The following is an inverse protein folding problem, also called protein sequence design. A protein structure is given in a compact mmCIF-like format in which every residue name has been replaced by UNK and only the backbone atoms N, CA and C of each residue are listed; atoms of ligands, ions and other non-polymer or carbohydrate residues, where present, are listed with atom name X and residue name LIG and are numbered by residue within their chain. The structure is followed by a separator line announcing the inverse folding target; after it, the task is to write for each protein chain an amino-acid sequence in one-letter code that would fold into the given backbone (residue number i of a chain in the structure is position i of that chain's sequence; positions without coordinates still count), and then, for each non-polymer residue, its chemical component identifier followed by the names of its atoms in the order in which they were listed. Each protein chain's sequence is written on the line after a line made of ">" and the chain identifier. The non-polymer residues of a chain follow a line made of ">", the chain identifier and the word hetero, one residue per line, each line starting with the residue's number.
data_IF_627701847902
#
_entry.id   IF_627701847902
#
_cell.length_a   1.000
_cell.length_b   1.000
_cell.length_c   1.000
_cell.angle_alpha   90.00
_cell.angle_beta   90.00
_cell.angle_gamma   90.00
#
_symmetry.space_group_name_H-M   'P 1'
#
loop_
_entity.id
_entity.type
_entity.pdbx_description
1 polymer ?
#
# COMPACT_ATOMS: atom_id res chain seq x y z
N UNK A 1 15.81 8.50 0.58
CA UNK A 1 14.42 8.43 1.29
C UNK A 1 13.89 9.81 1.64
N UNK A 2 12.68 10.10 0.81
CA UNK A 2 11.84 11.14 1.22
C UNK A 2 10.86 11.14 1.85
N UNK A 3 9.91 11.47 2.64
CA UNK A 3 9.37 11.54 3.64
C UNK A 3 7.78 12.43 3.17
N UNK A 4 6.52 12.10 2.97
CA UNK A 4 5.59 12.45 2.62
C UNK A 4 4.69 13.02 3.69
N UNK A 5 5.00 12.99 4.92
CA UNK A 5 4.75 13.77 6.39
C UNK A 5 4.11 15.15 6.61
N UNK A 6 2.92 15.36 6.68
CA UNK A 6 2.60 16.54 6.23
C UNK A 6 2.30 16.93 4.81
N UNK A 7 2.47 18.39 4.35
CA UNK A 7 1.88 18.92 2.74
C UNK A 7 2.90 18.19 1.83
N UNK A 8 3.57 17.39 1.94
CA UNK A 8 4.81 16.88 1.04
C UNK A 8 5.58 18.20 0.74
N UNK A 9 6.01 18.55 1.49
CA UNK A 9 6.53 20.06 0.62
C UNK A 9 7.89 19.65 -0.25
N UNK A 10 8.39 18.41 0.38
CA UNK A 10 9.93 18.42 -0.14
C UNK A 10 10.45 17.41 -1.10
N UNK A 11 8.61 16.92 -2.05
CA UNK A 11 8.73 16.12 -3.15
C UNK A 11 8.84 17.24 -4.43
N UNK A 12 8.59 18.61 -4.36
CA UNK A 12 8.49 19.21 -5.75
C UNK A 12 9.46 19.31 -5.90
N UNK A 13 9.69 19.57 -7.85
CA UNK A 13 10.80 19.34 -8.69
C UNK A 13 11.92 18.14 -8.74
N UNK A 14 11.67 17.18 -8.29
CA UNK A 14 11.73 15.91 -8.42
C UNK A 14 11.23 15.01 -9.07
N UNK A 15 12.07 14.47 -10.51
CA UNK A 15 11.49 13.44 -11.31
C UNK A 15 12.38 11.89 -10.56
N UNK A 16 11.29 11.03 -11.35
CA UNK A 16 11.65 9.47 -10.50
C UNK A 16 11.30 8.95 -11.62
N UNK A 17 12.50 7.40 -12.53
CA UNK A 17 11.77 6.15 -12.81
C UNK A 17 11.00 5.19 -11.98
N UNK A 18 10.93 5.15 -10.62
CA UNK A 18 10.38 4.48 -10.32
C UNK A 18 10.23 5.44 -8.41
N UNK A 19 8.71 5.19 -8.03
CA UNK A 19 8.07 5.72 -6.83
C UNK A 19 7.79 4.27 -6.28
N UNK A 20 8.35 4.45 -5.29
CA UNK A 20 7.49 3.24 -4.00
C UNK A 20 6.81 4.39 -3.29
N UNK A 21 5.38 3.66 -2.41
CA UNK A 21 4.63 4.57 -1.91
C UNK A 21 4.52 3.40 -0.63
N UNK A 22 5.31 3.37 0.33
CA UNK A 22 5.03 2.74 2.14
C UNK A 22 3.72 3.14 2.97
N UNK A 23 2.77 1.97 3.36
CA UNK A 23 1.50 2.68 4.00
C UNK A 23 0.80 3.58 2.96
N UNK A 24 0.53 2.81 1.31
CA UNK A 24 -0.06 4.09 0.75
C UNK A 24 -1.92 4.25 0.86
N UNK A 25 -2.10 3.28 1.71
CA UNK A 25 -3.55 3.73 2.19
C UNK A 25 -3.71 4.77 3.06
N UNK A 26 -2.48 5.38 4.20
CA UNK A 26 -2.39 6.40 4.68
C UNK A 26 -1.91 7.61 4.23
N UNK A 27 -1.89 7.75 3.03
CA UNK A 27 -1.02 8.73 2.18
C UNK A 27 -2.54 10.00 1.20
N UNK A 28 -2.64 10.99 2.21
CA UNK A 28 -3.74 11.44 1.79
C UNK A 28 -3.31 12.56 0.21
N UNK A 29 -4.48 12.82 -0.36
CA UNK A 29 -4.92 12.97 -1.76
C UNK A 29 -4.04 13.94 -2.18
N UNK A 30 -3.54 15.29 -1.38
CA UNK A 30 -2.77 16.10 -1.33
C UNK A 30 -1.28 15.71 -2.15
N UNK A 31 -0.84 15.21 -0.92
CA UNK A 31 0.76 14.58 -1.03
C UNK A 31 0.82 13.18 -2.04
N UNK A 32 -0.56 12.28 -2.54
CA UNK A 32 -0.19 11.50 -3.48
C UNK A 32 -0.63 12.66 -4.93
N UNK A 33 -0.95 13.59 -4.46
CA UNK A 33 -1.03 14.49 -6.19
C UNK A 33 -0.02 15.07 -6.26
N UNK A 34 1.13 15.09 -5.52
CA UNK A 34 2.82 15.95 -5.81
C UNK A 34 3.97 14.40 -5.91
N UNK A 35 3.02 13.23 -5.12
CA UNK A 35 3.88 11.90 -5.51
C UNK A 35 4.16 11.73 -7.25
N UNK A 36 2.52 11.73 -7.53
CA UNK A 36 2.45 11.46 -9.12
C UNK A 36 3.16 12.19 -9.82
N UNK A 37 3.60 13.46 -9.37
CA UNK A 37 4.45 14.51 -10.46
C UNK A 37 5.52 13.83 -10.69
N UNK A 38 5.85 13.25 -9.83
CA UNK A 38 7.35 12.68 -9.66
C UNK A 38 7.36 11.60 -11.32
N UNK A 39 6.63 11.13 -11.28
CA UNK A 39 6.82 10.28 -12.62
C UNK A 39 6.06 10.81 -13.72
N UNK A 40 6.32 12.40 -13.47
CA UNK A 40 6.03 12.87 -15.33
C UNK A 40 7.08 13.29 -16.13
N UNK A 41 8.28 12.72 -15.47
CA UNK A 41 9.59 13.55 -16.96
C UNK A 41 9.62 12.13 -17.62
N UNK A 42 9.02 10.88 -17.12
CA UNK A 42 8.98 9.71 -18.08
C UNK A 42 7.63 8.73 -18.10
N UNK A 43 6.90 9.56 -18.37
CA UNK A 43 5.41 9.19 -18.44
C UNK A 43 4.80 7.94 -19.04
N UNK A 44 5.81 7.45 -20.02
CA UNK A 44 5.54 6.02 -20.53
C UNK A 44 5.94 4.57 -19.78
N UNK A 45 7.23 5.08 -19.11
CA UNK A 45 8.15 3.70 -18.48
C UNK A 45 8.08 3.98 -16.83
N UNK A 46 7.45 5.10 -16.50
CA UNK A 46 7.28 5.44 -15.24
C UNK A 46 6.96 4.15 -14.13
N UNK A 47 7.34 3.55 -13.14
CA UNK A 47 6.48 2.73 -12.29
C UNK A 47 6.59 3.03 -11.06
N UNK A 48 4.98 2.66 -10.58
CA UNK A 48 4.05 3.13 -9.68
C UNK A 48 4.55 1.38 -8.71
N UNK A 49 5.25 1.80 -7.58
CA UNK A 49 4.66 0.62 -6.81
C UNK A 49 4.05 0.80 -5.40
N UNK A 50 2.92 -0.24 -4.71
CA UNK A 50 2.19 0.67 -3.44
C UNK A 50 2.23 -0.59 -3.21
N UNK A 51 2.61 -0.39 -1.36
CA UNK A 51 2.63 -0.85 -0.36
C UNK A 51 1.71 -0.63 0.99
N UNK A 52 0.61 -1.68 1.21
CA UNK A 52 -0.04 -0.79 2.05
C UNK A 52 -1.11 -1.88 3.05
N UNK A 53 -1.33 -1.58 3.89
CA UNK A 53 -3.07 -2.16 4.80
C UNK A 53 -4.11 -1.95 4.22
N UNK A 54 -4.77 -2.50 3.89
CA UNK A 54 -6.45 -2.40 2.97
C UNK A 54 -7.25 -1.67 4.31
N UNK A 55 -7.02 -0.52 5.10
CA UNK A 55 -7.36 0.17 6.27
C UNK A 55 -9.17 0.47 6.04
N UNK A 56 -9.06 1.20 4.94
CA UNK A 56 -10.22 1.92 4.56
C UNK A 56 -10.49 2.38 2.97
N UNK A 57 -11.78 2.67 2.72
CA UNK A 57 -11.95 2.75 0.97
C UNK A 57 -11.56 4.17 0.46
N UNK A 58 -11.15 5.38 1.79
CA UNK A 58 -11.24 6.84 1.22
C UNK A 58 -9.46 7.30 1.07
N UNK A 59 -9.03 6.82 -0.01
CA UNK A 59 -7.85 6.60 -0.24
C UNK A 59 -7.75 6.46 -1.89
N UNK A 60 -6.45 6.76 -2.27
CA UNK A 60 -5.89 6.39 -3.83
C UNK A 60 -5.58 5.53 -3.75
N UNK A 61 -4.96 4.47 -2.66
CA UNK A 61 -4.45 2.99 -3.08
C UNK A 61 -5.60 1.82 -2.93
N UNK A 62 -6.43 2.29 -2.64
CA UNK A 62 -8.15 1.64 -3.05
C UNK A 62 -8.78 2.06 -4.48
N UNK A 63 -8.48 3.28 -4.50
CA UNK A 63 -9.08 3.31 -5.82
C UNK A 63 -8.03 2.54 -6.99
N UNK A 64 -6.59 2.58 -6.86
CA UNK A 64 -5.84 1.79 -7.70
C UNK A 64 -5.76 0.63 -8.01
N UNK A 65 -6.56 -0.37 -6.74
CA UNK A 65 -6.86 -1.40 -6.12
C UNK A 65 -8.03 -1.87 -7.57
N UNK A 66 -8.39 -1.29 -7.85
CA UNK A 66 -9.92 -1.61 -8.45
C UNK A 66 -9.99 -0.80 -9.94
N UNK A 67 -8.39 -0.30 -10.09
CA UNK A 67 -8.21 0.20 -11.75
C UNK A 67 -7.42 -1.02 -12.50
N UNK A 68 -7.79 -1.11 -13.72
CA UNK A 68 -7.38 -2.58 -14.62
C UNK A 68 -5.94 -1.54 -14.74
N UNK A 69 -5.57 -0.67 -14.95
CA UNK A 69 -4.33 -0.29 -15.31
C UNK A 69 -3.33 -0.98 -13.94
N UNK A 70 -3.56 -1.32 -12.58
CA UNK A 70 -2.58 -1.78 -11.64
C UNK A 70 -2.88 -3.04 -11.65
N UNK A 71 -1.41 -3.27 -11.64
CA UNK A 71 -1.41 -4.95 -11.42
C UNK A 71 -1.38 -5.21 -9.56
N UNK A 72 -2.59 -5.77 -8.93
CA UNK A 72 -2.58 -5.97 -7.82
C UNK A 72 -2.53 -7.79 -7.41
N UNK A 73 -1.67 -7.25 -6.68
CA UNK A 73 -1.20 -8.33 -6.21
C UNK A 73 -1.25 -8.32 -4.50
N UNK A 74 -2.31 -9.51 -3.66
CA UNK A 74 -3.02 -9.86 -2.69
C UNK A 74 -2.12 -10.77 -2.00
N UNK A 75 -1.71 -10.50 -0.91
CA UNK A 75 -1.05 -11.51 0.10
C UNK A 75 -1.35 -11.48 1.60
N UNK A 76 -1.70 -12.57 1.56
CA UNK A 76 -2.68 -13.27 2.55
C UNK A 76 -1.91 -13.66 3.61
N UNK A 77 -1.95 -14.31 4.76
CA UNK A 77 -1.51 -14.88 5.43
C UNK A 77 -0.88 -16.60 5.04
N UNK A 78 -2.56 -17.58 4.29
CA UNK A 78 -1.94 -18.78 4.19
C UNK A 78 -1.21 -18.50 3.28
N UNK A 79 -0.14 -17.68 2.43
CA UNK A 79 1.15 -17.44 1.72
C UNK A 79 1.91 -17.51 2.40
N UNK A 80 1.70 -16.62 3.80
CA UNK A 80 2.57 -16.42 4.67
C UNK A 80 3.16 -18.02 5.31
N UNK A 81 2.60 -18.60 5.33
CA UNK A 81 2.57 -20.07 5.44
C UNK A 81 3.22 -21.00 4.81
N UNK A 82 2.34 -20.93 3.31
CA UNK A 82 3.20 -21.86 2.65
C UNK A 82 4.26 -21.65 2.25
N UNK A 83 5.15 -20.16 2.58
CA UNK A 83 6.59 -20.47 2.23
C UNK A 83 7.54 -19.79 3.36
N UNK A 84 6.78 -20.45 4.73
CA UNK A 84 7.39 -20.59 5.48
C UNK A 84 7.87 -19.25 6.34
N UNK A 85 7.15 -18.39 5.85
CA UNK A 85 7.37 -16.98 7.14
C UNK A 85 6.61 -17.09 8.32
N UNK A 86 5.64 -17.67 8.57
CA UNK A 86 5.07 -18.10 9.64
C UNK A 86 4.78 -19.24 10.44
N UNK A 87 4.06 -19.63 10.91
CA UNK A 87 3.25 -20.92 11.62
C UNK A 87 1.45 -20.67 12.08
N UNK A 88 1.22 -21.67 11.33
CA UNK A 88 -0.36 -21.89 11.60
C UNK A 88 -0.60 -21.17 13.23
N UNK A 89 -0.13 -21.74 14.21
CA UNK A 89 -0.34 -21.54 15.67
C UNK A 89 0.18 -20.14 15.61
N UNK A 90 1.20 -19.42 15.31
CA UNK A 90 0.84 -17.57 15.47
C UNK A 90 0.13 -16.86 15.18
N UNK A 91 -0.72 -17.59 13.69
CA UNK A 91 -1.57 -16.64 13.07
C UNK A 91 -3.08 -17.15 14.00
N UNK A 92 -3.39 -18.52 14.84
CA UNK A 92 -4.74 -18.56 14.94
C UNK A 92 -4.11 -17.68 17.00
N UNK A 93 -2.96 -17.75 17.34
CA UNK A 93 -3.01 -16.81 18.01
C UNK A 93 -3.62 -14.96 17.87
N UNK A 94 -2.66 -15.02 17.22
CA UNK A 94 -3.02 -13.32 16.41
C UNK A 94 -4.56 -13.31 16.28
N UNK A 95 -5.28 -14.13 16.02
CA UNK A 95 -6.53 -14.35 16.00
C UNK A 95 -7.50 -14.14 16.83
N UNK A 96 -7.14 -14.31 17.88
CA UNK A 96 -7.85 -14.36 19.28
C UNK A 96 -7.22 -12.76 19.91
N UNK A 97 -6.24 -12.51 20.03
CA UNK A 97 -5.98 -11.16 20.00
C UNK A 97 -6.65 -10.19 19.51
N UNK A 98 -6.64 -9.96 17.93
CA UNK A 98 -6.86 -8.99 17.71
C UNK A 98 -8.57 -8.98 16.98
N UNK A 99 -9.07 -7.80 16.67
CA UNK A 99 -10.60 -7.39 16.44
C UNK A 99 -10.92 -8.25 14.94
N UNK A 100 -12.02 -8.71 14.85
CA UNK A 100 -12.00 -9.31 13.36
C UNK A 100 -11.65 -8.10 12.16
N UNK A 101 -11.60 -7.00 12.25
CA UNK A 101 -11.92 -6.25 11.28
C UNK A 101 -9.91 -6.04 11.34
N UNK A 102 -9.37 -6.12 11.91
CA UNK A 102 -7.50 -5.85 12.41
C UNK A 102 -7.11 -6.76 11.96
N UNK A 103 -7.86 -8.43 12.07
CA UNK A 103 -7.04 -9.65 11.19
C UNK A 103 -7.68 -9.70 10.07
N UNK A 104 -8.74 -8.98 9.70
CA UNK A 104 -9.27 -8.63 8.19
C UNK A 104 -8.31 -7.97 7.72
N UNK A 105 -7.96 -6.55 7.74
CA UNK A 105 -7.19 -6.02 7.34
C UNK A 105 -5.54 -6.67 6.93
N UNK A 106 -5.09 -6.78 8.39
CA UNK A 106 -3.64 -7.10 9.02
C UNK A 106 -2.71 -8.70 8.35
N UNK A 107 -4.00 -9.17 8.43
CA UNK A 107 -3.84 -11.00 8.11
C UNK A 107 -5.02 -11.24 6.90
N UNK A 108 -5.93 -11.43 6.65
CA UNK A 108 -6.18 -11.89 5.51
C UNK A 108 -6.28 -10.38 3.98
N UNK A 109 -5.50 -9.65 4.69
CA UNK A 109 -5.39 -8.73 2.95
C UNK A 109 -6.81 -8.28 2.62
N UNK A 110 -7.38 -7.53 3.48
CA UNK A 110 -8.31 -7.05 2.62
C UNK A 110 -9.03 -5.79 3.07
N UNK A 111 -9.78 -4.87 2.09
CA UNK A 111 -10.36 -4.24 2.76
C UNK A 111 -11.72 -4.43 3.03
N UNK A 112 -12.20 -3.93 4.15
CA UNK A 112 -13.43 -4.34 5.16
C UNK A 112 -14.78 -3.90 4.64
#
# INVERSE_FOLDING_TARGET
>A
MFSAEGDAVRLMGFGADIVVKDEACLIGAEANTKIMRMLGDNPDEGILIELYNPWDTDNKAYEHTLDPKFEVIQIGWQIAIKEGRTTKQFIEEQRKELTPLEFTVLYDSKFP
#
